data_IF_701019096102
#
_entry.id   IF_701019096102
#
_cell.length_a   1.000
_cell.length_b   1.000
_cell.length_c   1.000
_cell.angle_alpha   90.00
_cell.angle_beta   90.00
_cell.angle_gamma   90.00
#
_symmetry.space_group_name_H-M   'P 1'
#
loop_
_entity.id
_entity.type
_entity.pdbx_description
1 polymer ?
#
# COMPACT_ATOMS: atom_id res chain seq x y z
N UNK A 1 27.60 10.50 11.17
CA UNK A 1 28.16 9.60 9.97
C UNK A 1 26.17 8.51 9.77
N UNK A 2 25.41 9.28 9.07
CA UNK A 2 24.20 8.60 9.21
C UNK A 2 24.41 7.62 8.16
N UNK A 3 24.47 5.58 8.86
CA UNK A 3 24.51 4.80 8.53
C UNK A 3 22.96 4.42 7.30
N UNK A 4 23.77 4.28 5.97
CA UNK A 4 22.98 4.15 5.00
C UNK A 4 21.36 3.47 5.45
N UNK A 5 20.34 3.43 6.29
CA UNK A 5 19.24 2.69 6.26
C UNK A 5 19.44 1.60 5.13
N UNK A 6 19.41 0.20 5.40
CA UNK A 6 19.48 -1.13 4.57
C UNK A 6 18.30 -0.45 3.52
N UNK A 7 18.50 -0.52 2.28
CA UNK A 7 17.67 0.09 1.49
C UNK A 7 16.90 -1.41 0.93
N UNK A 8 15.58 -1.64 1.44
CA UNK A 8 14.57 -2.49 1.56
C UNK A 8 14.12 -2.94 0.30
N UNK A 9 14.33 -4.03 -0.47
CA UNK A 9 14.11 -4.17 -2.03
C UNK A 9 12.84 -4.85 -2.11
N UNK A 10 12.25 -4.20 -3.21
CA UNK A 10 11.10 -4.58 -4.00
C UNK A 10 11.05 -5.58 -4.78
N UNK A 11 10.94 -6.52 -4.49
CA UNK A 11 11.03 -8.11 -5.51
C UNK A 11 9.78 -8.21 -6.24
N UNK A 12 10.10 -8.54 -7.44
CA UNK A 12 8.90 -8.76 -8.49
C UNK A 12 8.24 -10.06 -8.10
N UNK A 13 7.02 -10.46 -8.10
CA UNK A 13 6.36 -11.82 -7.79
C UNK A 13 5.59 -12.59 -8.92
N UNK A 14 6.14 -11.86 -10.27
CA UNK A 14 5.65 -12.90 -11.48
C UNK A 14 6.78 -13.97 -11.36
N UNK A 15 6.33 -15.06 -12.11
CA UNK A 15 6.83 -16.51 -12.15
C UNK A 15 8.14 -16.49 -13.19
N UNK A 16 8.78 -16.75 -12.67
CA UNK A 16 10.36 -16.29 -13.38
C UNK A 16 10.69 -15.19 -13.41
N UNK A 17 10.47 -14.17 -12.78
CA UNK A 17 11.13 -12.89 -12.56
C UNK A 17 11.92 -12.63 -11.10
N UNK A 18 12.85 -12.52 -11.57
CA UNK A 18 14.07 -12.76 -10.57
C UNK A 18 14.68 -11.07 -9.95
N UNK A 19 13.83 -9.63 -10.84
CA UNK A 19 14.36 -8.69 -10.58
C UNK A 19 13.98 -8.03 -9.20
N UNK A 20 14.61 -6.90 -8.85
CA UNK A 20 14.47 -6.40 -7.75
C UNK A 20 14.11 -4.59 -7.77
N UNK A 21 13.93 -4.02 -7.24
CA UNK A 21 13.73 -2.35 -7.24
C UNK A 21 14.04 -1.87 -5.88
N UNK A 22 14.17 -0.29 -5.70
CA UNK A 22 14.72 0.34 -4.77
C UNK A 22 12.79 0.95 -4.32
N UNK A 23 12.11 1.26 -5.25
CA UNK A 23 10.62 1.53 -5.42
C UNK A 23 8.93 0.77 -5.60
N UNK A 24 8.49 0.85 -5.10
CA UNK A 24 7.56 0.40 -5.71
C UNK A 24 6.91 0.99 -7.01
N UNK A 25 7.45 2.34 -7.18
CA UNK A 25 6.76 2.82 -8.69
C UNK A 25 7.64 2.00 -9.92
N UNK A 26 8.96 1.83 -9.67
CA UNK A 26 9.83 0.49 -10.38
C UNK A 26 9.14 -0.42 -10.67
N UNK A 27 8.84 -0.87 -9.56
CA UNK A 27 8.00 -2.19 -9.78
C UNK A 27 6.28 -2.01 -10.70
N UNK A 28 5.56 -1.13 -10.42
CA UNK A 28 4.43 -0.59 -11.53
C UNK A 28 5.30 -0.59 -12.98
N UNK A 29 5.92 0.08 -13.23
CA UNK A 29 6.81 0.15 -14.37
C UNK A 29 7.38 -1.28 -14.94
N UNK A 30 7.93 -2.08 -14.09
CA UNK A 30 8.55 -3.14 -14.46
C UNK A 30 7.39 -4.04 -14.75
N UNK A 31 6.38 -4.19 -13.85
CA UNK A 31 5.09 -4.75 -14.12
C UNK A 31 4.75 -4.51 -15.71
N UNK A 32 4.43 -3.39 -16.12
CA UNK A 32 4.03 -2.81 -16.81
C UNK A 32 4.96 -2.90 -18.67
N UNK A 33 5.82 -2.90 -18.35
CA UNK A 33 6.45 -3.29 -19.89
C UNK A 33 7.34 -4.70 -20.02
N UNK A 34 7.15 -5.19 -19.02
CA UNK A 34 8.06 -6.43 -18.93
C UNK A 34 6.96 -7.58 -19.00
N UNK A 35 6.23 -7.03 -18.11
CA UNK A 35 5.57 -8.50 -18.16
C UNK A 35 3.67 -8.04 -18.91
N UNK A 36 3.76 -6.82 -19.46
CA UNK A 36 2.81 -6.66 -20.53
C UNK A 36 1.61 -6.46 -19.68
N UNK A 37 1.81 -5.76 -18.40
CA UNK A 37 0.54 -5.65 -17.59
C UNK A 37 0.51 -3.65 -17.48
N UNK A 38 -0.21 -3.32 -18.35
CA UNK A 38 -0.23 -2.05 -18.37
C UNK A 38 -1.16 -1.48 -17.08
N UNK A 39 -1.89 -2.04 -17.12
CA UNK A 39 -3.13 -1.82 -15.49
C UNK A 39 -2.22 -1.33 -14.50
N UNK A 40 -0.98 -1.66 -13.93
CA UNK A 40 -0.45 -1.66 -13.04
C UNK A 40 0.13 0.25 -12.89
N UNK A 41 0.13 0.99 -14.24
CA UNK A 41 0.66 2.21 -14.58
C UNK A 41 -0.84 3.06 -14.04
N UNK A 42 -1.96 2.37 -14.17
CA UNK A 42 -3.16 3.58 -14.44
C UNK A 42 -3.48 4.09 -13.13
N UNK A 43 -3.57 5.15 -12.78
CA UNK A 43 -4.19 5.52 -11.81
C UNK A 43 -5.47 6.48 -11.48
N UNK A 44 -6.45 5.94 -10.52
CA UNK A 44 -8.06 6.37 -11.03
C UNK A 44 -7.92 7.41 -10.12
N UNK A 45 -8.69 8.29 -10.20
CA UNK A 45 -9.13 9.83 -9.47
C UNK A 45 -10.16 10.04 -9.20
N UNK A 46 -10.86 10.04 -8.04
CA UNK A 46 -12.40 10.32 -7.24
C UNK A 46 -12.10 11.31 -5.93
N UNK A 47 -13.02 12.13 -6.57
CA UNK A 47 -13.57 13.70 -5.20
C UNK A 47 -14.79 12.99 -4.65
N UNK A 48 -14.67 13.24 -3.59
CA UNK A 48 -15.91 13.01 -2.63
C UNK A 48 -15.82 14.42 -2.16
N UNK A 49 -17.27 14.49 -1.48
CA UNK A 49 -17.74 16.10 -1.22
C UNK A 49 -17.46 15.87 0.50
N UNK A 50 -17.13 14.80 1.02
CA UNK A 50 -16.71 14.65 2.33
C UNK A 50 -16.38 13.61 3.02
N UNK A 51 -15.01 13.06 4.14
CA UNK A 51 -14.76 12.50 4.76
C UNK A 51 -14.91 11.11 4.91
N UNK A 52 -16.52 11.11 5.27
CA UNK A 52 -17.23 10.61 5.43
C UNK A 52 -17.96 9.76 4.15
N UNK A 53 -18.27 10.38 3.26
CA UNK A 53 -18.39 9.93 1.67
C UNK A 53 -17.29 8.75 1.13
N UNK A 54 -15.79 9.63 1.49
CA UNK A 54 -14.57 8.68 1.18
C UNK A 54 -14.39 7.25 1.81
N UNK A 55 -15.01 7.60 3.17
CA UNK A 55 -15.16 6.35 3.98
C UNK A 55 -15.95 5.37 3.90
N UNK A 56 -16.97 5.52 3.46
CA UNK A 56 -18.30 4.39 2.85
C UNK A 56 -17.76 3.69 1.67
N UNK A 57 -17.36 5.01 0.54
CA UNK A 57 -16.91 4.28 -0.54
C UNK A 57 -15.89 3.48 -0.19
N UNK A 58 -14.67 3.82 0.57
CA UNK A 58 -13.35 2.95 0.56
C UNK A 58 -13.96 1.07 1.39
N UNK A 59 -15.14 1.61 2.28
CA UNK A 59 -15.53 0.14 3.07
C UNK A 59 -16.50 -0.83 1.85
N UNK A 60 -16.50 -0.25 1.46
CA UNK A 60 -17.65 -0.67 0.37
C UNK A 60 -16.87 -1.09 -0.72
N UNK A 61 -15.51 -0.82 -1.37
CA UNK A 61 -14.57 -1.14 -2.12
C UNK A 61 -13.82 -2.07 -1.37
N UNK A 62 -13.62 -1.87 -0.81
CA UNK A 62 -12.45 -2.82 0.47
C UNK A 62 -13.15 -4.52 0.52
N UNK A 63 -14.63 -4.16 0.69
CA UNK A 63 -15.69 -5.47 1.10
C UNK A 63 -15.92 -6.20 -0.35
N UNK A 64 -15.82 -5.68 -1.51
CA UNK A 64 -15.93 -5.97 -2.69
C UNK A 64 -14.65 -6.41 -3.16
N UNK A 65 -13.52 -6.30 -2.96
CA UNK A 65 -12.29 -6.41 -3.62
C UNK A 65 -11.84 -7.39 -2.65
N UNK A 66 -12.35 -7.49 -1.19
CA UNK A 66 -11.40 -8.57 -0.54
C UNK A 66 -9.99 -8.13 -0.22
N UNK A 67 -10.19 -6.96 -0.47
CA UNK A 67 -8.92 -5.75 -0.11
C UNK A 67 -8.97 -4.89 1.31
N UNK A 68 -7.60 -4.96 1.77
CA UNK A 68 -7.75 -3.75 3.24
C UNK A 68 -6.64 -3.21 2.92
N UNK A 69 -6.91 -1.36 3.22
CA UNK A 69 -6.41 -0.33 2.95
C UNK A 69 -6.09 0.47 3.72
N UNK A 70 -5.03 0.27 5.24
CA UNK A 70 -4.14 0.48 6.47
C UNK A 70 -3.13 2.42 6.15
N UNK A 71 -3.05 2.74 7.32
CA UNK A 71 -2.53 3.81 7.58
C UNK A 71 -1.43 3.21 8.17
N UNK A 72 -0.41 3.33 7.66
CA UNK A 72 0.96 2.67 8.45
C UNK A 72 1.74 4.33 8.95
N UNK A 73 0.92 5.59 9.00
CA UNK A 73 1.46 6.77 9.91
C UNK A 73 0.24 7.57 9.98
N UNK A 74 0.89 8.37 10.76
CA UNK A 74 -0.25 9.16 10.50
C UNK A 74 -0.45 10.75 9.44
N UNK A 75 -0.98 11.13 9.38
CA UNK A 75 -1.00 12.18 7.87
C UNK A 75 0.12 13.03 7.84
N UNK A 76 0.89 13.40 6.38
CA UNK A 76 2.48 13.73 6.19
C UNK A 76 1.92 15.29 5.66
N UNK A 77 2.83 16.10 6.22
CA UNK A 77 2.37 17.61 5.01
C UNK A 77 0.92 17.83 5.58
N UNK A 78 0.70 18.54 6.96
CA UNK A 78 -0.16 19.37 7.48
C UNK A 78 0.61 21.03 6.83
N UNK A 79 0.14 21.17 5.95
CA UNK A 79 0.14 22.77 5.33
C UNK A 79 -1.19 23.31 5.75
N UNK A 80 -1.35 24.31 5.96
CA UNK A 80 -1.98 25.71 6.64
C UNK A 80 -3.63 24.95 6.66
N UNK A 81 -4.35 24.62 5.23
CA UNK A 81 -5.23 24.01 4.76
C UNK A 81 -5.25 22.55 4.08
N UNK A 82 -4.38 22.50 3.96
CA UNK A 82 -4.53 20.66 3.33
C UNK A 82 -3.21 19.42 4.28
N UNK A 83 -4.22 18.37 4.29
CA UNK A 83 -3.76 17.08 4.67
C UNK A 83 -3.59 15.88 4.23
N UNK A 84 -2.62 15.54 3.68
CA UNK A 84 -2.35 14.25 2.74
C UNK A 84 -2.30 12.68 3.64
N UNK A 85 -3.03 12.10 3.58
CA UNK A 85 -3.13 10.88 4.01
C UNK A 85 -2.43 9.59 3.09
N UNK A 86 -1.65 8.67 3.35
CA UNK A 86 -1.33 7.42 2.56
C UNK A 86 -1.84 6.25 3.07
N UNK A 87 -2.80 5.26 2.05
CA UNK A 87 -3.09 4.17 2.68
C UNK A 87 -2.54 2.90 1.49
N UNK A 88 -2.29 2.18 2.42
CA UNK A 88 -1.35 0.60 1.15
C UNK A 88 -2.37 -0.28 1.74
N UNK A 89 -1.74 -1.67 0.92
CA UNK A 89 -2.70 -2.53 1.35
C UNK A 89 -2.24 -3.47 2.36
N UNK A 90 -2.88 -4.30 2.88
CA UNK A 90 -2.88 -4.77 4.48
C UNK A 90 -2.05 -6.10 3.97
N UNK A 91 -1.75 -6.47 2.78
CA UNK A 91 -0.61 -7.42 2.79
C UNK A 91 0.84 -6.90 2.20
N UNK A 92 0.62 -5.35 2.36
CA UNK A 92 2.46 -4.64 2.22
C UNK A 92 2.64 -5.13 3.30
N UNK A 93 4.07 -5.58 3.30
CA UNK A 93 5.34 -5.70 4.28
C UNK A 93 5.37 -6.78 5.11
N UNK A 94 6.03 -6.90 6.29
CA UNK A 94 6.58 -8.15 7.03
C UNK A 94 5.59 -8.36 7.74
N UNK A 95 5.52 -9.97 8.01
CA UNK A 95 4.99 -10.10 9.12
C UNK A 95 4.86 -9.79 10.48
N UNK A 96 4.53 -9.13 11.31
CA UNK A 96 5.23 -8.63 12.48
C UNK A 96 4.41 -9.72 13.23
N UNK A 97 4.60 -10.81 14.08
CA UNK A 97 4.51 -10.91 15.23
C UNK A 97 4.38 -9.79 16.19
N UNK A 98 2.89 -9.83 16.77
CA UNK A 98 2.69 -8.90 18.14
C UNK A 98 2.37 -9.94 19.23
N UNK A 99 2.85 -10.17 19.93
CA UNK A 99 2.87 -11.47 20.86
C UNK A 99 3.94 -12.58 21.28
N UNK A 100 3.94 -12.85 22.48
CA UNK A 100 4.60 -14.22 22.93
C UNK A 100 4.75 -15.46 22.21
N UNK A 101 3.98 -15.16 21.26
CA UNK A 101 4.53 -16.65 20.21
C UNK A 101 3.51 -17.98 20.90
N UNK A 102 2.87 -17.94 22.10
CA UNK A 102 2.28 -18.68 22.48
C UNK A 102 0.37 -19.62 21.96
N UNK A 103 -0.06 -18.94 20.55
CA UNK A 103 -0.72 -18.70 19.80
C UNK A 103 -0.52 -19.33 18.65
N UNK A 104 -0.90 -20.96 18.35
CA UNK A 104 -0.08 -21.35 17.10
C UNK A 104 -1.02 -21.06 15.94
N UNK A 105 0.18 -20.56 14.89
CA UNK A 105 0.09 -20.17 13.57
C UNK A 105 -1.76 -20.76 12.52
N UNK A 106 -2.68 -19.58 12.44
CA UNK A 106 -3.72 -20.14 11.63
C UNK A 106 -3.35 -21.33 10.49
N UNK A 107 -3.75 -22.43 9.84
CA UNK A 107 -3.59 -22.93 8.76
C UNK A 107 -3.46 -22.44 7.86
N UNK A 108 -3.74 -21.63 7.55
CA UNK A 108 -3.46 -21.09 6.31
C UNK A 108 -2.36 -19.39 6.34
N UNK A 109 -1.58 -19.64 7.53
CA UNK A 109 -0.71 -18.50 7.89
C UNK A 109 -1.06 -17.17 7.64
N UNK A 110 0.05 -16.45 7.77
CA UNK A 110 -0.03 -14.59 7.44
C UNK A 110 -0.23 -14.27 6.15
N UNK A 111 -1.02 -13.01 6.04
CA UNK A 111 -1.64 -12.68 4.98
C UNK A 111 -0.29 -11.88 4.42
N UNK A 112 0.72 -11.42 5.21
CA UNK A 112 1.72 -10.77 4.96
C UNK A 112 3.06 -11.45 5.10
N UNK A 113 3.27 -12.06 3.84
CA UNK A 113 4.27 -12.82 3.55
C UNK A 113 5.82 -11.87 3.17
N UNK A 114 5.85 -10.82 3.48
CA UNK A 114 6.69 -9.53 3.52
C UNK A 114 7.09 -9.46 1.52
N UNK A 115 5.04 -9.07 0.86
CA UNK A 115 5.46 -8.95 -0.18
C UNK A 115 4.88 -7.50 -0.45
N UNK A 116 5.60 -6.93 -1.64
CA UNK A 116 4.76 -5.04 -1.69
C UNK A 116 3.80 -5.16 -2.88
N UNK A 117 2.66 -5.34 -2.18
CA UNK A 117 1.44 -4.83 -3.05
C UNK A 117 1.83 -3.40 -3.44
N UNK A 118 1.41 -3.33 -4.98
CA UNK A 118 1.51 -2.19 -6.03
C UNK A 118 0.25 -1.33 -5.84
N UNK A 119 -0.82 -1.86 -5.27
CA UNK A 119 -2.10 -1.32 -5.02
C UNK A 119 -1.58 0.06 -3.27
N UNK A 120 -1.81 1.21 -3.83
CA UNK A 120 -1.89 2.06 -2.33
C UNK A 120 -3.01 3.17 -3.03
N UNK A 121 -3.77 4.00 -1.97
CA UNK A 121 -4.37 5.14 -2.28
C UNK A 121 -3.64 6.86 -1.43
N UNK A 122 -3.62 7.57 -2.34
CA UNK A 122 -2.98 8.81 -1.55
C UNK A 122 -4.49 9.68 -1.50
N UNK A 123 -4.53 9.90 -0.30
CA UNK A 123 -6.19 10.89 -0.36
C UNK A 123 -5.34 12.37 0.25
N UNK A 124 -6.62 13.53 -0.51
CA UNK A 124 -5.37 15.28 -0.20
C UNK A 124 -7.19 15.61 0.33
N UNK A 125 -7.02 15.66 1.85
CA UNK A 125 -8.14 16.42 2.43
C UNK A 125 -7.79 17.82 2.78
N UNK A 126 -8.53 18.59 1.81
CA UNK A 126 -8.48 20.12 1.97
C UNK A 126 -9.57 20.29 3.46
N UNK A 127 -9.11 21.25 4.20
CA UNK A 127 -9.67 21.61 5.33
C UNK A 127 -10.37 22.90 4.94
N UNK A 128 -11.56 23.18 4.84
CA UNK A 128 -12.11 24.39 4.51
C UNK A 128 -12.43 25.10 5.96
N UNK A 129 -10.97 26.40 6.28
CA UNK A 129 -11.63 27.19 7.69
C UNK A 129 -12.93 27.74 7.91
#
# INVERSE_FOLDING_TARGET
>A
MVEPTALHRVKCQELGCTYQMLAISDLRNHLANHHQKPEYKCTEEKKFTSVADFSDWKSTFETSTGSKYVKNCGAKGKSDNQTTEYYYCNRTGPYKTVGQGLRRNKAQGSLRGGIHCTSSMKVEIQNDE
#
